data_IF_551569657372
#
_entry.id   IF_551569657372
#
_cell.length_a   1.000
_cell.length_b   1.000
_cell.length_c   1.000
_cell.angle_alpha   90.00
_cell.angle_beta   90.00
_cell.angle_gamma   90.00
#
_symmetry.space_group_name_H-M   'P 1'
#
loop_
_entity.id
_entity.type
_entity.pdbx_description
1 polymer ?
#
# COMPACT_ATOMS: atom_id res chain seq x y z
N UNK A 1 -6.92 -4.49 0.51
CA UNK A 1 -7.30 -3.46 -0.57
C UNK A 1 -7.76 -2.33 0.88
N UNK A 2 -7.39 -1.01 0.05
CA UNK A 2 -7.89 0.09 1.53
C UNK A 2 -9.11 0.29 1.52
N UNK A 3 -9.48 0.71 -0.01
CA UNK A 3 -11.02 1.42 -0.48
C UNK A 3 -11.32 0.93 -1.65
N UNK A 4 -12.60 1.01 -1.88
CA UNK A 4 -13.13 1.24 -3.33
C UNK A 4 -11.99 2.09 -4.59
N UNK A 5 -11.51 1.66 -5.29
CA UNK A 5 -10.46 2.41 -6.48
C UNK A 5 -9.30 2.87 -5.61
N UNK A 6 -9.16 2.65 -4.46
CA UNK A 6 -8.00 3.09 -3.78
C UNK A 6 -7.28 2.29 -3.40
N UNK A 7 -6.22 1.95 -4.00
CA UNK A 7 -5.02 0.96 -3.70
C UNK A 7 -3.28 0.96 -3.39
N UNK A 8 -2.80 0.04 -2.73
CA UNK A 8 -1.59 0.55 -2.30
C UNK A 8 -0.26 -0.44 -2.13
N UNK A 9 0.79 -0.28 -2.20
CA UNK A 9 1.93 -1.36 -2.35
C UNK A 9 2.59 -0.65 -1.33
N UNK A 10 3.39 -1.46 -0.59
CA UNK A 10 4.30 -1.35 0.31
C UNK A 10 5.51 -1.43 -0.53
N UNK A 11 7.14 -0.67 -0.32
CA UNK A 11 7.92 -0.66 -1.31
C UNK A 11 8.77 -0.34 -0.22
N UNK A 12 10.22 -1.28 -0.12
CA UNK A 12 11.35 -1.48 0.48
C UNK A 12 12.43 -0.26 0.73
N UNK A 13 12.32 0.64 -0.51
CA UNK A 13 13.25 1.42 -1.18
C UNK A 13 12.75 2.45 -2.04
N UNK A 14 13.70 3.57 -2.75
CA UNK A 14 13.38 4.22 -3.56
C UNK A 14 13.51 3.54 -4.97
N UNK A 15 14.49 2.50 -5.03
CA UNK A 15 14.75 2.19 -6.29
C UNK A 15 13.55 1.58 -6.92
N UNK A 16 12.84 0.25 -5.78
CA UNK A 16 11.47 0.02 -6.34
C UNK A 16 10.53 0.40 -6.52
N UNK A 17 10.33 1.78 -5.74
CA UNK A 17 9.61 2.85 -5.80
C UNK A 17 9.39 3.15 -7.27
N UNK A 18 10.85 4.03 -7.75
CA UNK A 18 11.26 4.04 -9.27
C UNK A 18 10.79 3.20 -10.33
N UNK A 19 11.24 2.04 -10.09
CA UNK A 19 10.48 1.12 -11.15
C UNK A 19 9.15 0.70 -11.11
N UNK A 20 8.61 0.71 -10.13
CA UNK A 20 6.96 0.68 -10.15
C UNK A 20 6.49 1.38 -10.74
N UNK A 21 6.64 2.71 -10.68
CA UNK A 21 6.25 4.26 -11.23
C UNK A 21 6.92 3.71 -12.68
N UNK A 22 7.46 3.45 -13.09
CA UNK A 22 8.12 3.44 -14.59
C UNK A 22 6.91 2.45 -15.03
N UNK A 23 7.06 1.14 -14.69
CA UNK A 23 6.14 0.12 -14.85
C UNK A 23 4.57 0.87 -15.14
N UNK A 24 3.75 1.43 -14.16
CA UNK A 24 2.73 2.07 -13.85
C UNK A 24 2.64 3.29 -15.64
N UNK A 25 3.43 3.76 -15.65
CA UNK A 25 3.22 5.00 -16.52
C UNK A 25 3.41 4.24 -18.18
N UNK A 26 4.12 3.14 -18.39
CA UNK A 26 4.14 1.94 -19.40
C UNK A 26 2.59 1.18 -19.65
N UNK A 27 2.52 1.14 -18.51
CA UNK A 27 0.94 -0.16 -18.72
C UNK A 27 -0.21 1.37 -18.46
N UNK A 28 -0.32 2.82 -18.31
CA UNK A 28 -1.39 3.18 -17.60
C UNK A 28 -2.70 3.04 -18.56
N UNK A 29 -3.91 3.50 -18.78
CA UNK A 29 -4.88 2.69 -19.33
C UNK A 29 -5.28 4.41 -20.29
N UNK A 30 -5.91 3.73 -21.36
CA UNK A 30 -5.73 5.24 -22.47
C UNK A 30 -6.59 6.71 -21.59
N UNK A 31 -7.73 6.17 -21.06
CA UNK A 31 -8.96 7.05 -20.01
C UNK A 31 -8.95 7.10 -18.85
N UNK A 32 -9.22 7.62 -18.24
CA UNK A 32 -9.68 7.73 -16.59
C UNK A 32 -8.52 8.81 -15.89
N UNK A 33 -8.55 9.11 -14.62
CA UNK A 33 -8.11 9.59 -13.80
C UNK A 33 -7.77 9.25 -12.65
N UNK A 34 -6.01 9.17 -12.98
CA UNK A 34 -5.12 7.57 -11.49
C UNK A 34 -4.13 8.79 -11.09
N UNK A 35 -3.64 8.80 -9.73
CA UNK A 35 -3.00 9.73 -9.34
C UNK A 35 -2.21 8.76 -8.62
N UNK A 36 -1.16 8.89 -8.03
CA UNK A 36 0.12 8.41 -7.24
C UNK A 36 0.70 8.98 -6.20
N UNK A 37 0.33 8.65 -4.81
CA UNK A 37 1.05 9.43 -3.97
C UNK A 37 2.23 8.59 -3.44
N UNK A 38 3.26 8.81 -2.82
CA UNK A 38 4.24 8.44 -2.06
C UNK A 38 3.85 8.93 -0.77
N UNK A 39 3.73 7.86 -0.11
CA UNK A 39 3.78 8.08 1.60
C UNK A 39 5.16 7.22 2.50
N UNK A 40 5.69 7.66 3.80
CA UNK A 40 6.06 6.69 4.59
C UNK A 40 5.79 5.84 5.39
N UNK A 41 6.02 4.75 5.66
CA UNK A 41 5.31 3.59 6.19
C UNK A 41 4.95 4.45 7.59
N UNK A 42 6.25 5.29 8.36
CA UNK A 42 5.41 5.65 9.67
C UNK A 42 4.09 6.79 9.33
N UNK A 43 3.96 7.66 7.98
CA UNK A 43 2.76 7.79 7.91
C UNK A 43 1.61 7.84 8.01
N UNK A 44 1.27 6.22 6.79
CA UNK A 44 0.81 5.20 6.67
C UNK A 44 -0.02 5.11 7.70
N UNK A 45 1.08 4.46 9.08
CA UNK A 45 0.28 3.43 9.92
C UNK A 45 -0.23 4.76 11.22
N UNK A 46 0.09 6.12 10.95
CA UNK A 46 -0.76 7.02 11.55
C UNK A 46 -1.91 7.84 11.08
N UNK A 47 -2.37 6.87 10.36
CA UNK A 47 -3.68 7.33 9.17
C UNK A 47 -4.52 6.95 10.36
N UNK A 48 -5.91 8.25 10.95
CA UNK A 48 -6.98 7.90 11.34
C UNK A 48 -7.87 7.98 10.81
N UNK A 49 -8.41 6.38 10.73
CA UNK A 49 -9.91 6.01 10.61
C UNK A 49 -10.77 7.11 11.51
N UNK A 50 -11.76 7.40 10.16
CA UNK A 50 -12.73 8.13 10.90
C UNK A 50 -14.36 7.73 11.60
N UNK A 51 -14.46 6.29 10.56
CA UNK A 51 -14.90 5.60 10.62
C UNK A 51 -15.03 4.10 10.27
N UNK A 52 -15.21 3.03 10.61
CA UNK A 52 -14.79 1.95 9.85
C UNK A 52 -13.61 1.15 10.66
N UNK A 53 -12.78 -0.46 10.27
CA UNK A 53 -11.88 -0.58 11.00
C UNK A 53 -10.65 -0.44 10.03
N UNK A 54 -9.75 -0.70 10.63
CA UNK A 54 -8.95 -1.33 9.62
C UNK A 54 -8.19 -2.85 9.01
N UNK A 55 -8.08 -3.31 7.63
CA UNK A 55 -7.58 -4.10 7.33
C UNK A 55 -6.50 -4.90 8.09
N UNK A 56 -6.75 -6.43 8.68
CA UNK A 56 -6.05 -7.01 9.99
C UNK A 56 -4.86 -7.80 8.95
N UNK A 57 -5.52 -7.80 7.29
CA UNK A 57 -4.27 -8.50 6.59
C UNK A 57 -2.56 -8.72 6.98
N UNK A 58 -1.98 -9.47 6.61
CA UNK A 58 -0.35 -9.67 6.80
C UNK A 58 0.12 -8.24 6.06
N UNK A 59 -0.63 -8.77 4.62
CA UNK A 59 -0.28 -8.00 3.46
C UNK A 59 -0.31 -6.31 3.83
N UNK A 60 -0.77 -5.77 5.19
CA UNK A 60 -0.75 -4.36 5.55
C UNK A 60 0.33 -4.30 6.85
N UNK A 61 0.90 -5.48 6.87
CA UNK A 61 2.06 -4.93 7.68
C UNK A 61 3.44 -4.80 7.13
N UNK A 62 4.08 -4.45 7.89
CA UNK A 62 5.65 -3.77 7.78
C UNK A 62 6.14 -4.87 8.67
N UNK A 63 6.21 -5.54 9.12
CA UNK A 63 6.76 -6.72 10.03
C UNK A 63 7.42 -7.89 9.01
N UNK A 64 8.79 -7.87 9.61
CA UNK A 64 9.61 -8.94 9.35
C UNK A 64 9.40 -9.96 9.11
N UNK A 65 8.73 -10.65 10.21
CA UNK A 65 8.45 -12.07 10.16
C UNK A 65 6.74 -12.24 10.50
N UNK A 66 6.84 -13.47 9.70
CA UNK A 66 5.29 -13.18 10.10
C UNK A 66 5.07 -14.80 10.20
N UNK A 67 4.05 -14.93 11.07
CA UNK A 67 3.81 -16.50 11.79
C UNK A 67 2.51 -16.84 11.58
N UNK A 68 1.98 -17.75 10.82
CA UNK A 68 0.87 -18.49 10.56
C UNK A 68 0.19 -19.26 10.90
N UNK A 69 -0.46 -19.41 12.13
CA UNK A 69 -1.61 -20.21 12.81
C UNK A 69 -0.69 -19.87 14.24
N UNK A 70 -0.63 -19.38 15.00
CA UNK A 70 0.15 -19.28 16.34
C UNK A 70 -1.18 -18.08 16.66
N UNK A 71 -2.73 -18.03 16.87
CA UNK A 71 -2.84 -17.46 18.04
C UNK A 71 -2.33 -17.45 19.43
N UNK A 72 -1.70 -16.56 20.05
CA UNK A 72 -1.17 -16.39 21.22
C UNK A 72 -2.09 -15.26 22.15
#
# INVERSE_FOLDING_TARGET
MHQYSVYSKLLLNNSAKKLLLDRLTKNKPPAGKITALTVTEKQFSKMVYLSGTSDPSVANTDKRVVFLGEEI
#
